data_IF_001298610122
#
_entry.id   IF_001298610122
#
_cell.length_a   1.000
_cell.length_b   1.000
_cell.length_c   1.000
_cell.angle_alpha   90.00
_cell.angle_beta   90.00
_cell.angle_gamma   90.00
#
_symmetry.space_group_name_H-M   'P 1'
#
loop_
_entity.id
_entity.type
_entity.pdbx_description
1 polymer ?
#
# COMPACT_ATOMS: atom_id res chain seq x y z
N UNK A 1 9.08 -16.69 31.39
CA UNK A 1 9.76 -15.24 31.03
C UNK A 1 10.65 -15.65 30.05
N UNK A 2 10.39 -14.92 28.81
CA UNK A 2 11.56 -14.92 27.95
C UNK A 2 12.08 -14.00 28.05
N UNK A 3 13.29 -13.43 28.42
CA UNK A 3 14.14 -12.48 28.02
C UNK A 3 14.34 -11.85 26.72
N UNK A 4 13.99 -10.14 26.67
CA UNK A 4 14.18 -9.48 25.49
C UNK A 4 15.49 -9.91 24.91
N UNK A 5 15.59 -10.07 23.18
CA UNK A 5 17.31 -10.17 22.57
C UNK A 5 16.76 -8.67 21.84
N UNK A 6 18.06 -8.33 21.96
CA UNK A 6 19.18 -7.66 21.45
C UNK A 6 18.36 -6.59 19.62
N UNK A 7 18.12 -5.36 20.36
CA UNK A 7 18.38 -4.46 19.51
C UNK A 7 19.91 -4.47 18.58
N UNK A 8 20.03 -5.29 17.57
CA UNK A 8 21.06 -5.31 16.93
C UNK A 8 20.88 -3.62 15.56
N UNK A 9 21.54 -2.98 16.36
CA UNK A 9 22.12 -1.94 15.54
C UNK A 9 23.39 -2.24 14.46
N UNK A 10 22.93 -2.52 13.53
CA UNK A 10 24.03 -2.45 12.45
C UNK A 10 23.89 -1.64 11.28
N UNK A 11 24.37 -0.46 12.22
CA UNK A 11 24.85 0.82 10.60
C UNK A 11 25.78 0.65 9.71
N UNK A 12 25.34 0.25 8.24
CA UNK A 12 26.38 0.27 6.77
C UNK A 12 26.35 1.45 6.67
N UNK A 13 27.09 2.64 6.59
CA UNK A 13 27.25 3.72 5.72
C UNK A 13 27.61 3.77 4.62
N UNK A 14 27.05 3.99 3.32
CA UNK A 14 27.29 4.44 1.89
C UNK A 14 27.18 5.85 1.79
N UNK A 15 27.90 6.22 1.11
CA UNK A 15 28.33 7.33 0.61
C UNK A 15 27.30 7.90 0.15
N UNK A 16 26.57 8.91 0.85
CA UNK A 16 25.32 9.96 0.53
C UNK A 16 26.03 11.51 0.56
N UNK A 17 25.73 12.41 -0.60
CA UNK A 17 26.80 13.42 -0.59
C UNK A 17 25.70 14.15 0.41
N UNK A 18 26.20 15.13 0.80
CA UNK A 18 26.06 16.27 1.69
C UNK A 18 24.55 16.96 1.92
N UNK A 19 23.57 16.70 2.27
CA UNK A 19 22.34 17.22 2.43
C UNK A 19 21.47 16.80 3.88
N UNK A 20 21.09 18.29 4.52
CA UNK A 20 20.66 18.73 5.74
C UNK A 20 20.81 17.60 6.56
N UNK A 21 21.22 17.17 7.86
CA UNK A 21 20.98 16.87 8.65
C UNK A 21 19.79 16.12 9.47
N UNK A 22 18.35 16.26 9.27
CA UNK A 22 17.19 16.18 9.60
C UNK A 22 16.31 14.84 8.58
N UNK A 23 16.84 14.12 8.52
CA UNK A 23 16.19 12.67 7.97
C UNK A 23 14.77 12.99 8.03
N UNK A 24 13.45 13.14 6.86
CA UNK A 24 12.41 13.11 6.89
C UNK A 24 12.02 12.05 6.82
N UNK A 25 11.24 11.42 8.28
CA UNK A 25 10.44 10.51 8.10
C UNK A 25 9.07 10.19 7.54
N UNK A 26 8.79 9.02 6.53
CA UNK A 26 8.37 8.88 6.09
C UNK A 26 8.04 7.23 6.34
N UNK A 27 6.64 7.19 6.15
CA UNK A 27 5.89 5.62 6.04
C UNK A 27 5.19 5.19 4.95
N UNK A 28 5.44 3.83 4.57
CA UNK A 28 5.12 2.96 3.08
C UNK A 28 4.15 2.70 3.66
N UNK A 29 2.98 2.31 3.15
CA UNK A 29 1.89 1.28 3.48
C UNK A 29 1.63 -0.01 2.44
N UNK A 30 1.77 -0.86 2.15
CA UNK A 30 1.12 -2.21 1.33
C UNK A 30 0.03 -2.58 1.86
N UNK A 31 -1.57 -3.18 1.62
CA UNK A 31 -1.80 -4.43 2.17
C UNK A 31 -2.10 -5.68 0.80
N UNK A 32 -1.46 -6.49 1.24
CA UNK A 32 -1.60 -7.46 0.03
C UNK A 32 -3.13 -8.10 0.04
N UNK A 33 -2.96 -9.12 -1.33
CA UNK A 33 -4.52 -9.29 -1.20
C UNK A 33 -5.06 -10.65 -0.33
N UNK A 34 -4.47 -11.28 0.72
CA UNK A 34 -5.30 -11.62 1.78
C UNK A 34 -5.31 -10.64 3.26
N UNK A 35 -5.01 -9.23 3.01
CA UNK A 35 -5.53 -8.14 4.16
C UNK A 35 -4.57 -7.80 5.02
N UNK A 36 -3.15 -8.23 5.16
CA UNK A 36 -1.72 -8.61 5.35
C UNK A 36 -1.57 -7.15 5.48
N UNK A 37 -1.30 -6.23 6.54
CA UNK A 37 -0.83 -4.91 6.39
C UNK A 37 1.04 -5.09 6.70
N UNK A 38 1.20 -4.49 5.51
CA UNK A 38 3.16 -4.19 5.82
C UNK A 38 3.04 -3.03 5.32
N UNK A 39 4.33 -2.18 6.34
CA UNK A 39 4.84 -0.97 6.66
C UNK A 39 6.53 -0.78 6.93
N UNK A 40 6.92 0.27 6.09
CA UNK A 40 7.97 0.55 6.19
C UNK A 40 8.16 1.54 6.69
N UNK A 41 9.28 2.61 7.51
CA UNK A 41 9.66 3.14 7.84
C UNK A 41 10.75 4.02 6.80
N UNK A 42 11.07 5.04 6.33
CA UNK A 42 12.29 5.34 5.77
C UNK A 42 12.50 6.34 6.24
N UNK A 43 13.47 6.94 5.75
CA UNK A 43 14.35 8.51 6.19
C UNK A 43 14.95 9.02 5.00
N UNK A 44 14.47 10.21 4.70
CA UNK A 44 14.69 10.52 3.26
C UNK A 44 15.01 12.22 3.57
N UNK A 45 15.69 12.67 2.29
CA UNK A 45 16.13 13.72 2.51
C UNK A 45 14.86 14.88 1.86
N UNK A 46 14.46 16.15 2.90
CA UNK A 46 13.52 16.84 3.38
C UNK A 46 13.52 17.32 1.50
N UNK A 47 11.65 17.35 0.98
CA UNK A 47 11.71 17.46 0.03
C UNK A 47 11.70 16.31 -1.10
N UNK A 48 11.77 15.25 -0.71
CA UNK A 48 11.93 13.91 -1.36
C UNK A 48 11.00 14.08 -2.38
N UNK A 49 10.43 13.43 -3.55
CA UNK A 49 9.82 12.84 -4.30
C UNK A 49 9.13 11.64 -3.80
N UNK A 50 8.06 11.13 -4.33
CA UNK A 50 7.57 9.98 -4.41
C UNK A 50 8.61 9.01 -5.09
N UNK A 51 8.77 9.44 -6.17
CA UNK A 51 10.39 9.01 -7.17
C UNK A 51 11.10 8.16 -6.05
N UNK A 52 11.98 9.31 -5.84
CA UNK A 52 12.98 9.80 -4.73
C UNK A 52 12.73 8.20 -3.95
N UNK A 53 11.56 8.16 -2.78
CA UNK A 53 11.28 7.25 -2.34
C UNK A 53 11.19 5.60 -2.86
N UNK A 54 10.27 5.88 -3.88
CA UNK A 54 10.57 4.48 -4.85
C UNK A 54 12.20 3.94 -5.28
N UNK A 55 12.77 4.65 -5.74
CA UNK A 55 14.19 4.45 -6.08
C UNK A 55 15.14 4.33 -4.61
N UNK A 56 14.66 4.67 -3.26
CA UNK A 56 15.34 4.37 -2.00
C UNK A 56 15.15 3.02 -2.18
N UNK A 57 13.74 2.66 -1.74
CA UNK A 57 13.62 1.18 -1.25
C UNK A 57 14.15 0.23 -2.39
N UNK A 58 13.69 0.46 -3.32
CA UNK A 58 14.58 -0.82 -4.83
C UNK A 58 16.15 -1.04 -4.29
N UNK A 59 16.57 0.54 -4.11
CA UNK A 59 18.42 0.33 -3.81
C UNK A 59 18.64 -0.40 -2.69
N UNK A 60 17.92 0.19 -1.71
CA UNK A 60 18.11 -0.33 -0.19
C UNK A 60 17.96 -1.94 0.03
N UNK A 61 17.24 -2.83 -0.83
CA UNK A 61 17.22 -4.29 -0.89
C UNK A 61 16.57 -4.39 0.76
N UNK A 62 16.25 -3.40 1.12
CA UNK A 62 15.59 -3.56 2.88
C UNK A 62 13.62 -3.55 2.36
N UNK A 63 12.91 -4.15 3.60
CA UNK A 63 11.80 -4.48 2.75
C UNK A 63 11.13 -5.12 1.48
N UNK A 64 11.62 -6.09 1.27
CA UNK A 64 11.46 -6.64 -0.02
C UNK A 64 10.07 -6.75 -0.66
N UNK A 65 9.14 -6.83 0.39
CA UNK A 65 7.88 -7.36 0.19
C UNK A 65 6.92 -5.98 -0.38
N UNK A 66 7.24 -4.43 0.21
CA UNK A 66 7.03 -3.02 -0.02
C UNK A 66 7.78 -2.92 -1.19
N UNK A 67 8.95 -3.03 -1.44
CA UNK A 67 9.79 -2.79 -2.79
C UNK A 67 9.11 -3.45 -4.15
N UNK A 68 8.77 -4.86 -3.99
CA UNK A 68 8.22 -5.42 -4.74
C UNK A 68 6.62 -4.90 -5.53
N UNK A 69 5.97 -4.59 -4.13
CA UNK A 69 5.00 -3.82 -4.08
C UNK A 69 4.48 -2.64 -5.16
N UNK A 70 5.95 -1.89 -4.90
CA UNK A 70 5.77 -0.32 -5.68
C UNK A 70 6.18 -1.11 -6.46
N UNK A 71 7.15 -1.59 -7.25
CA UNK A 71 7.54 -2.27 -9.05
C UNK A 71 6.19 -2.24 -9.24
N UNK A 72 4.97 -2.95 -8.67
CA UNK A 72 3.72 -3.48 -9.80
C UNK A 72 2.82 -2.42 -9.32
N UNK A 73 3.13 -1.61 -8.53
CA UNK A 73 1.77 -0.37 -8.32
C UNK A 73 1.13 -0.19 -9.65
N UNK A 74 -0.33 0.51 -9.20
CA UNK A 74 -0.79 0.88 -9.98
C UNK A 74 -1.17 2.23 -9.94
N UNK A 75 -0.95 2.85 -8.68
CA UNK A 75 -0.64 3.97 -8.44
C UNK A 75 -0.23 4.37 -7.18
N UNK A 76 0.23 5.60 -6.57
CA UNK A 76 0.13 5.93 -5.26
C UNK A 76 -0.65 6.95 -4.69
N UNK A 77 -0.62 7.16 -3.16
CA UNK A 77 -1.71 7.81 -2.72
C UNK A 77 -0.75 8.34 -1.17
N UNK A 78 -0.65 9.91 -0.67
CA UNK A 78 -0.57 10.05 0.10
C UNK A 78 -1.64 10.72 1.32
N UNK A 79 -2.01 10.14 2.39
CA UNK A 79 -2.87 10.39 3.09
C UNK A 79 -4.71 9.78 2.35
N UNK A 80 -4.65 8.98 1.31
CA UNK A 80 -5.74 8.91 0.59
C UNK A 80 -5.77 9.97 -0.41
N UNK A 81 -5.02 10.54 -0.66
CA UNK A 81 -4.70 11.33 -2.02
C UNK A 81 -4.22 11.08 -3.04
N UNK A 82 -4.37 10.58 -4.42
CA UNK A 82 -4.06 10.48 -5.46
C UNK A 82 -2.61 11.05 -5.92
N UNK A 83 -1.78 10.94 -6.19
CA UNK A 83 -0.09 11.58 -6.45
C UNK A 83 0.47 10.91 -6.91
N UNK A 84 1.40 11.62 -8.12
CA UNK A 84 2.11 11.44 -9.11
C UNK A 84 3.22 11.22 -8.65
N UNK A 85 4.63 10.35 -9.55
CA UNK A 85 5.51 10.16 -8.61
C UNK A 85 6.40 11.06 -8.53
N UNK A 86 5.91 12.52 -9.22
CA UNK A 86 6.58 13.63 -9.03
C UNK A 86 6.60 14.09 -8.06
N UNK A 87 5.76 14.04 -7.14
CA UNK A 87 5.53 14.79 -6.16
C UNK A 87 6.31 14.80 -5.08
N UNK A 88 6.32 16.43 -4.41
CA UNK A 88 6.99 15.93 -3.42
C UNK A 88 6.47 15.75 -1.92
N UNK A 89 7.54 15.66 -1.14
CA UNK A 89 6.43 14.46 0.32
C UNK A 89 6.98 15.06 1.30
N UNK A 90 6.49 15.43 2.59
CA UNK A 90 6.46 16.20 3.77
C UNK A 90 6.99 15.18 4.79
N UNK A 91 7.41 15.80 5.95
CA UNK A 91 7.69 14.66 7.38
C UNK A 91 6.27 14.54 7.72
N UNK A 92 6.85 12.93 8.01
CA UNK A 92 5.36 12.40 8.61
C UNK A 92 4.65 11.36 7.19
N UNK A 93 4.32 12.07 6.59
CA UNK A 93 3.76 11.25 5.41
C UNK A 93 3.64 9.87 5.03
N UNK A 94 2.58 9.84 4.96
CA UNK A 94 1.90 8.10 5.01
C UNK A 94 1.35 7.98 2.99
N UNK A 95 2.47 7.00 2.66
CA UNK A 95 2.30 6.80 1.30
C UNK A 95 2.10 5.44 1.18
N UNK A 96 0.59 5.31 0.25
CA UNK A 96 -0.07 4.18 0.18
C UNK A 96 -0.17 3.52 -0.90
N UNK A 97 0.30 2.16 -1.16
CA UNK A 97 0.48 1.21 -2.48
C UNK A 97 -0.60 1.09 -3.30
N UNK A 98 -1.38 1.30 -4.18
CA UNK A 98 -2.60 0.42 -4.70
C UNK A 98 -2.45 -0.07 -5.49
N UNK A 99 -2.75 -0.88 -5.44
CA UNK A 99 -2.97 -2.52 -5.94
C UNK A 99 -3.94 -2.31 -7.14
N UNK A 100 -4.02 -2.68 -8.63
CA UNK A 100 -4.40 -2.59 -9.64
C UNK A 100 -5.82 -3.59 -9.26
N UNK A 101 -6.73 -3.26 -10.11
CA UNK A 101 -8.28 -3.40 -9.96
C UNK A 101 -8.24 -5.17 -10.94
N UNK A 102 -8.77 -5.95 -9.40
CA UNK A 102 -8.88 -7.37 -10.42
C UNK A 102 -10.05 -7.21 -10.85
N UNK A 103 -11.24 -6.57 -11.24
CA UNK A 103 -12.51 -6.43 -11.59
C UNK A 103 -13.35 -5.30 -11.73
N UNK A 104 -14.13 -5.09 -13.23
CA UNK A 104 -14.90 -3.61 -12.70
C UNK A 104 -15.30 -3.41 -11.60
N UNK A 105 -15.59 -2.56 -11.44
CA UNK A 105 -16.53 -2.29 -10.00
C UNK A 105 -17.65 -2.81 -10.36
N UNK A 106 -18.23 -2.31 -11.42
CA UNK A 106 -19.68 -2.45 -11.70
C UNK A 106 -19.92 -4.14 -11.75
N UNK A 107 -19.39 -4.91 -12.57
CA UNK A 107 -19.09 -6.06 -12.44
C UNK A 107 -18.78 -6.88 -11.68
N UNK A 108 -18.35 -6.19 -10.31
CA UNK A 108 -18.11 -6.86 -9.17
C UNK A 108 -19.34 -6.97 -8.46
N UNK A 109 -19.26 -5.68 -8.43
CA UNK A 109 -20.88 -5.29 -7.43
C UNK A 109 -22.24 -6.23 -8.11
N UNK A 110 -22.47 -6.14 -9.52
CA UNK A 110 -23.32 -7.01 -9.92
C UNK A 110 -23.19 -8.68 -9.45
N UNK A 111 -22.41 -9.11 -9.25
CA UNK A 111 -22.03 -10.40 -9.41
C UNK A 111 -21.73 -10.55 -7.02
N UNK A 112 -21.82 -9.81 -6.86
CA UNK A 112 -22.20 -9.89 -5.30
C UNK A 112 -23.95 -9.34 -4.77
N UNK A 113 -24.14 -8.60 -5.55
CA UNK A 113 -26.13 -8.65 -6.04
C UNK A 113 -26.73 -9.99 -6.08
N UNK A 114 -26.31 -10.59 -7.26
CA UNK A 114 -26.38 -11.85 -8.01
C UNK A 114 -26.50 -13.04 -7.17
N UNK A 115 -25.29 -12.88 -6.24
CA UNK A 115 -24.81 -14.13 -5.05
C UNK A 115 -25.77 -13.75 -4.36
N UNK A 116 -26.12 -12.67 -3.36
CA UNK A 116 -26.93 -12.48 -2.52
C UNK A 116 -28.50 -13.25 -3.16
N UNK A 117 -28.80 -12.68 -4.03
CA UNK A 117 -30.49 -13.02 -4.67
C UNK A 117 -30.56 -14.45 -4.47
N UNK A 118 -29.65 -14.65 -5.41
CA UNK A 118 -29.50 -16.48 -5.33
C UNK A 118 -29.44 -17.13 -3.54
N UNK A 119 -28.89 -16.88 -3.31
CA UNK A 119 -28.83 -17.35 -1.88
C UNK A 119 -30.22 -17.17 -1.38
N UNK A 120 -30.75 -15.75 -1.48
CA UNK A 120 -32.48 -15.56 -0.86
C UNK A 120 -33.22 -16.52 -1.62
N UNK A 121 -33.15 -16.58 -2.74
CA UNK A 121 -34.36 -17.41 -3.85
C UNK A 121 -34.10 -18.95 -3.17
N UNK A 122 -32.69 -19.82 -3.11
CA UNK A 122 -32.33 -20.48 -2.25
C UNK A 122 -33.59 -20.78 -1.07
N UNK A 123 -33.11 -19.89 -0.45
CA UNK A 123 -34.12 -19.87 0.92
C UNK A 123 -35.32 -19.60 1.35
N UNK A 124 -35.72 -20.02 -0.20
CA UNK A 124 -37.37 -19.46 -0.24
C UNK A 124 -38.12 -18.00 0.52
N UNK A 125 -36.80 -17.05 0.23
CA UNK A 125 -37.19 -15.57 0.43
C UNK A 125 -37.96 -14.74 -0.55
N UNK A 126 -39.10 -14.71 -0.58
CA UNK A 126 -40.04 -13.90 -1.79
C UNK A 126 -39.25 -12.87 -2.17
N UNK A 127 -38.78 -12.79 -3.67
CA UNK A 127 -37.82 -11.91 -4.46
C UNK A 127 -39.19 -11.04 -5.04
N UNK A 128 -39.58 -9.86 -5.28
CA UNK A 128 -40.55 -8.93 -5.69
C UNK A 128 -40.21 -8.95 -7.49
N UNK A 129 -38.67 -9.14 -7.49
CA UNK A 129 -37.90 -9.01 -8.66
C UNK A 129 -37.44 -10.14 -9.22
N UNK A 130 -37.95 -10.87 -9.19
CA UNK A 130 -37.34 -12.76 -9.73
C UNK A 130 -38.72 -13.18 -10.08
N UNK A 131 -39.70 -12.51 -10.86
CA UNK A 131 -40.68 -13.33 -11.56
C UNK A 131 -40.17 -13.03 -12.73
N UNK A 132 -40.09 -14.57 -13.33
CA UNK A 132 -40.09 -14.85 -14.44
C UNK A 132 -40.95 -14.49 -15.42
N UNK A 133 -40.96 -13.51 -16.83
CA UNK A 133 -41.59 -13.41 -17.49
C UNK A 133 -41.84 -14.76 -18.24
#
# INVERSE_FOLDING_TARGET
MPLFRGLSTCSVRAPVAEMDSSGMPITVVWVDEQGQVYRAGLSLPSGASLRAAGDWLLRSGEHSVIAAAWASAAGFAVFGHLKDLDASLGPGDRIEILAPLKADPKEARRQRVNSVRRARAQAGAFDRWTRAR
#
